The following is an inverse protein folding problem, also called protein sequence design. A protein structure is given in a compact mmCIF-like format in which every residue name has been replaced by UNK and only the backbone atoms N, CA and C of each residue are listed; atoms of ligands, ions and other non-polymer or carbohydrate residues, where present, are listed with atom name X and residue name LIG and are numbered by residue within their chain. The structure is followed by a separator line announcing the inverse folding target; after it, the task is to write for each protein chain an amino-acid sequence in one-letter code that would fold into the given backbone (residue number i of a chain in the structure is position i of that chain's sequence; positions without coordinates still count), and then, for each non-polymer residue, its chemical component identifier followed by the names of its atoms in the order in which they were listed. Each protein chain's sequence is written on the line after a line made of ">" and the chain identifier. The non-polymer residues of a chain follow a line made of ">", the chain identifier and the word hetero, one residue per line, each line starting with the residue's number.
data_IF_980408163194
#
_entry.id   IF_980408163194
#
_cell.length_a   1.000
_cell.length_b   1.000
_cell.length_c   1.000
_cell.angle_alpha   90.00
_cell.angle_beta   90.00
_cell.angle_gamma   90.00
#
_symmetry.space_group_name_H-M   'P 1'
#
loop_
_entity.id
_entity.type
_entity.pdbx_description
1 polymer ?
#
# COMPACT_ATOMS: atom_id res chain seq x y z
N UNK A 1 21.45 -14.71 -15.51
CA UNK A 1 20.08 -14.16 -14.85
C UNK A 1 19.55 -12.94 -16.07
N UNK A 2 17.99 -13.04 -16.26
CA UNK A 2 17.70 -12.31 -17.55
C UNK A 2 17.18 -10.85 -16.31
N UNK A 3 17.69 -9.58 -16.67
CA UNK A 3 17.06 -8.65 -16.35
C UNK A 3 15.39 -8.47 -15.96
N UNK A 4 15.29 -8.71 -15.01
CA UNK A 4 13.32 -8.36 -15.01
C UNK A 4 13.05 -7.27 -15.89
N UNK A 5 11.56 -7.65 -16.82
CA UNK A 5 11.77 -6.84 -17.69
C UNK A 5 10.18 -5.76 -17.31
N UNK A 6 10.71 -5.69 -15.98
CA UNK A 6 9.54 -5.26 -15.30
C UNK A 6 9.65 -2.88 -14.78
N UNK A 7 10.41 -2.82 -15.91
CA UNK A 7 11.27 -1.35 -15.40
C UNK A 7 10.70 -0.74 -16.47
N UNK A 8 9.63 -0.27 -16.14
CA UNK A 8 8.74 0.82 -16.95
C UNK A 8 9.31 2.02 -16.11
N UNK A 9 9.90 3.39 -17.32
CA UNK A 9 9.81 4.47 -16.06
C UNK A 9 8.74 5.16 -15.70
N UNK A 10 8.42 5.79 -14.47
CA UNK A 10 7.10 6.50 -13.67
C UNK A 10 6.86 7.55 -14.27
N UNK A 11 6.00 7.31 -15.22
CA UNK A 11 5.05 8.51 -16.21
C UNK A 11 4.49 9.45 -14.86
N UNK A 12 5.38 10.78 -14.43
CA UNK A 12 4.65 11.50 -13.74
C UNK A 12 3.63 12.61 -13.76
N UNK A 13 2.72 12.42 -14.88
CA UNK A 13 1.84 12.73 -15.15
C UNK A 13 0.72 12.58 -14.91
N UNK A 14 0.54 10.76 -14.14
CA UNK A 14 -0.49 10.44 -13.35
C UNK A 14 -0.37 10.96 -11.75
N UNK A 15 -1.99 11.03 -11.48
CA UNK A 15 -1.70 11.42 -10.05
C UNK A 15 -1.60 9.90 -9.27
N UNK A 16 -0.76 9.77 -8.14
CA UNK A 16 -0.64 8.76 -7.04
C UNK A 16 -1.80 8.12 -6.38
N UNK A 17 -2.63 7.23 -6.69
CA UNK A 17 -3.54 6.66 -5.18
C UNK A 17 -2.38 5.34 -4.68
N UNK A 18 -2.31 6.17 -3.10
CA UNK A 18 -1.84 4.29 -2.67
C UNK A 18 -2.66 3.57 -2.11
N UNK A 19 -3.32 2.50 -2.28
CA UNK A 19 -3.76 1.39 -1.62
C UNK A 19 -3.02 0.54 -0.91
N UNK A 20 -4.22 0.64 0.41
CA UNK A 20 -3.51 -0.53 1.40
C UNK A 20 -4.19 -0.84 2.30
N UNK A 21 -4.54 -2.11 2.26
CA UNK A 21 -6.00 -3.04 2.90
C UNK A 21 -5.20 -4.27 3.73
N UNK A 22 -6.50 -4.79 4.25
CA UNK A 22 -5.94 -5.99 5.25
C UNK A 22 -6.34 -7.29 4.44
N UNK A 23 -5.64 -8.30 4.89
CA UNK A 23 -5.59 -9.82 4.53
C UNK A 23 -7.17 -9.99 4.59
N UNK A 24 -8.16 -10.66 3.88
CA UNK A 24 -9.27 -10.69 3.56
C UNK A 24 -9.77 -12.52 3.98
N UNK A 25 -10.44 -12.94 5.25
CA UNK A 25 -10.86 -14.24 5.27
C UNK A 25 -11.54 -14.78 3.88
N UNK A 26 -11.52 -16.31 3.97
CA UNK A 26 -12.13 -16.59 2.45
C UNK A 26 -13.48 -16.59 2.19
N UNK A 27 -14.13 -16.84 3.69
CA UNK A 27 -15.27 -16.27 4.20
C UNK A 27 -16.00 -14.59 3.92
N UNK A 28 -15.05 -14.13 3.64
CA UNK A 28 -15.48 -12.46 3.29
C UNK A 28 -16.76 -12.96 2.24
N UNK A 29 -17.66 -11.78 2.56
CA UNK A 29 -18.38 -11.61 1.35
C UNK A 29 -18.47 -10.72 -0.20
N UNK A 30 -19.29 -12.22 -0.92
CA UNK A 30 -18.43 -11.43 -2.28
C UNK A 30 -18.39 -10.16 -2.60
N UNK A 31 -20.21 -9.38 -2.09
CA UNK A 31 -19.97 -7.50 -2.06
C UNK A 31 -18.98 -6.97 -1.90
N UNK A 32 -18.43 -7.52 -0.86
CA UNK A 32 -17.03 -6.88 -0.47
C UNK A 32 -15.95 -7.07 -1.46
N UNK A 33 -15.81 -8.20 -1.94
CA UNK A 33 -15.08 -8.28 -2.65
C UNK A 33 -14.50 -8.00 -3.96
N UNK A 34 -16.44 -7.98 -4.78
CA UNK A 34 -16.38 -7.09 -5.96
C UNK A 34 -16.41 -6.07 -5.81
N UNK A 35 -16.83 -5.21 -4.99
CA UNK A 35 -16.37 -4.21 -4.65
C UNK A 35 -15.14 -3.26 -4.89
N UNK A 36 -14.00 -4.16 -3.84
CA UNK A 36 -12.61 -4.05 -3.99
C UNK A 36 -11.89 -3.84 -5.46
N UNK A 37 -12.92 -4.86 -5.79
CA UNK A 37 -12.01 -5.06 -8.11
C UNK A 37 -12.89 -4.30 -8.23
N UNK A 38 -14.00 -3.30 -8.38
CA UNK A 38 -14.47 -2.03 -9.04
C UNK A 38 -14.30 -1.00 -8.52
N UNK A 39 -13.65 -0.89 -7.04
CA UNK A 39 -12.62 0.26 -6.39
C UNK A 39 -11.06 0.56 -7.51
N UNK A 40 -10.57 -0.07 -7.85
CA UNK A 40 -9.56 -0.67 -8.59
C UNK A 40 -9.86 -0.15 -9.74
N UNK A 41 -10.40 -0.90 -11.00
CA UNK A 41 -11.17 -0.45 -11.76
C UNK A 41 -11.26 0.97 -12.56
N UNK A 42 -12.10 1.53 -11.06
CA UNK A 42 -12.58 2.74 -11.01
C UNK A 42 -11.42 3.61 -11.24
N UNK A 43 -10.41 3.72 -10.15
CA UNK A 43 -9.09 4.57 -10.03
C UNK A 43 -8.28 4.66 -11.40
N UNK A 44 -8.13 2.89 -11.81
CA UNK A 44 -7.59 2.93 -13.49
C UNK A 44 -7.94 3.89 -14.42
N UNK A 45 -9.66 3.63 -14.92
CA UNK A 45 -10.11 4.42 -15.54
C UNK A 45 -10.00 6.40 -15.45
N UNK A 46 -9.98 6.91 -13.96
CA UNK A 46 -9.96 7.61 -13.80
C UNK A 46 -8.48 8.18 -14.11
N UNK A 47 -7.92 7.68 -14.40
CA UNK A 47 -5.91 7.82 -15.19
C UNK A 47 -5.30 7.70 -13.90
N UNK A 48 -5.25 7.43 -12.61
CA UNK A 48 -4.85 7.28 -11.56
C UNK A 48 -3.58 5.91 -11.93
N UNK A 49 -2.61 6.37 -11.39
CA UNK A 49 -1.48 5.46 -11.16
C UNK A 49 -1.40 4.69 -9.32
N UNK A 50 -2.37 3.54 -9.37
CA UNK A 50 -2.69 2.69 -8.14
C UNK A 50 -1.14 2.43 -7.56
N UNK A 51 -0.93 2.35 -6.51
CA UNK A 51 0.11 1.95 -5.83
C UNK A 51 -0.12 1.06 -4.64
N UNK A 52 0.24 0.17 -4.53
CA UNK A 52 0.33 -1.25 -3.71
C UNK A 52 0.99 -1.84 -3.21
N UNK A 53 1.25 -2.56 -2.26
CA UNK A 53 1.90 -4.09 -1.47
C UNK A 53 1.41 -5.44 -2.19
N UNK A 54 0.02 -5.09 -2.96
CA UNK A 54 0.25 -6.41 -3.44
C UNK A 54 0.14 -7.52 -2.56
N UNK A 55 -0.56 -7.67 -1.54
CA UNK A 55 -0.57 -8.49 -0.65
C UNK A 55 -1.73 -9.35 -0.48
N UNK A 56 -1.65 -10.47 -0.45
CA UNK A 56 -3.23 -10.85 -0.60
C UNK A 56 -4.03 -10.62 0.21
N UNK A 57 -5.35 -10.48 -0.67
CA UNK A 57 -6.62 -9.43 0.19
C UNK A 57 -7.25 -8.66 -0.62
N UNK A 58 -7.36 -7.47 0.43
CA UNK A 58 -7.74 -6.11 -0.12
C UNK A 58 -7.11 -5.57 -1.21
N UNK A 59 -5.84 -5.83 -1.01
CA UNK A 59 -4.73 -5.11 -2.09
C UNK A 59 -4.61 -5.38 -3.57
N UNK A 60 -4.72 -7.59 -3.39
CA UNK A 60 -4.54 -7.81 -4.64
C UNK A 60 -6.07 -7.69 -5.50
N UNK A 61 -7.28 -8.02 -4.41
CA UNK A 61 -8.27 -7.43 -5.27
C UNK A 61 -8.30 -5.99 -6.06
N UNK A 62 -7.94 -4.84 -5.48
CA UNK A 62 -7.59 -3.72 -6.29
C UNK A 62 -7.28 -4.00 -7.39
N UNK A 63 -5.77 -4.32 -7.39
CA UNK A 63 -4.71 -4.86 -8.06
C UNK A 63 -5.28 -5.56 -9.09
N UNK A 64 -6.08 -6.56 -8.88
CA UNK A 64 -7.17 -7.18 -10.16
C UNK A 64 -7.82 -6.55 -10.83
N UNK A 65 -8.84 -5.17 -9.95
CA UNK A 65 -9.44 -4.36 -10.59
C UNK A 65 -8.28 -3.46 -11.72
N UNK A 66 -7.90 -2.84 -10.83
CA UNK A 66 -6.23 -2.34 -12.40
C UNK A 66 -6.02 -2.81 -13.45
N UNK A 67 -5.89 -3.87 -13.15
CA UNK A 67 -5.21 -4.88 -14.44
C UNK A 67 -6.21 -4.85 -15.30
N UNK A 68 -7.35 -5.54 -14.97
CA UNK A 68 -8.58 -5.60 -16.08
C UNK A 68 -8.63 -4.50 -16.69
N UNK A 69 -8.45 -3.21 -16.30
CA UNK A 69 -8.85 -2.07 -17.28
C UNK A 69 -7.33 -1.85 -17.74
N UNK A 70 -6.45 -1.38 -17.13
CA UNK A 70 -4.89 -1.23 -17.85
C UNK A 70 -3.76 -1.79 -16.69
N UNK A 71 -3.08 -2.59 -17.03
CA UNK A 71 -1.95 -2.99 -16.21
C UNK A 71 -0.64 -2.13 -16.19
N UNK A 72 -0.46 -0.84 -16.87
CA UNK A 72 0.47 0.07 -16.74
C UNK A 72 0.18 1.12 -15.53
N UNK A 73 -1.34 1.17 -15.26
CA UNK A 73 -1.77 1.97 -14.11
C UNK A 73 -1.60 1.58 -12.83
N UNK A 74 -0.74 0.26 -12.52
CA UNK A 74 -0.49 -0.22 -11.40
C UNK A 74 1.13 -0.35 -11.06
N UNK A 75 1.30 0.22 -9.95
CA UNK A 75 2.89 -0.01 -9.29
C UNK A 75 2.93 -1.04 -8.13
N UNK A 76 2.87 -2.15 -8.11
CA UNK A 76 3.62 -2.57 -6.97
C UNK A 76 4.35 -2.76 -6.35
N UNK A 77 4.51 -2.23 -4.90
CA UNK A 77 5.48 -2.32 -4.23
C UNK A 77 5.64 -3.96 -2.96
N UNK A 78 6.29 -4.24 -3.58
CA UNK A 78 6.99 -5.99 -2.74
C UNK A 78 8.37 -6.03 -1.55
N UNK A 79 7.91 -6.38 -0.53
CA UNK A 79 9.13 -6.75 0.13
C UNK A 79 10.41 -7.27 -0.02
N UNK A 80 10.60 -8.20 -1.16
CA UNK A 80 11.34 -8.94 -1.93
C UNK A 80 11.05 -9.30 -2.99
N UNK A 81 11.94 -9.40 -4.23
CA UNK A 81 11.89 -9.80 -5.85
C UNK A 81 10.85 -10.22 -5.94
N UNK A 82 10.46 -11.68 -5.37
CA UNK A 82 9.64 -13.03 -5.56
C UNK A 82 8.49 -12.82 -4.79
N UNK A 83 8.10 -11.82 -4.24
CA UNK A 83 6.74 -11.78 -3.50
C UNK A 83 5.69 -11.97 -4.66
N UNK A 84 5.40 -13.46 -4.64
CA UNK A 84 4.05 -13.79 -5.01
C UNK A 84 3.67 -13.52 -6.52
N UNK A 85 4.97 -13.92 -7.55
CA UNK A 85 5.18 -13.24 -9.03
C UNK A 85 4.06 -14.02 -9.65
N UNK A 86 3.13 -15.20 -9.18
CA UNK A 86 1.64 -15.37 -9.91
C UNK A 86 0.68 -14.30 -9.71
N UNK A 87 0.74 -13.05 -8.74
CA UNK A 87 -0.16 -11.86 -9.16
C UNK A 87 0.36 -10.93 -9.66
N UNK A 88 1.52 -10.91 -10.26
CA UNK A 88 2.02 -9.90 -10.98
C UNK A 88 1.63 -10.02 -12.34
N UNK A 89 1.02 -9.16 -13.41
CA UNK A 89 0.28 -8.86 -14.65
C UNK A 89 1.74 -8.27 -15.55
N UNK A 90 1.68 -8.75 -16.53
CA UNK A 90 2.64 -8.13 -17.51
C UNK A 90 2.02 -6.51 -17.76
N UNK A 91 2.68 -5.79 -18.00
CA UNK A 91 2.97 -4.16 -17.62
C UNK A 91 2.63 -3.62 -15.95
N UNK A 92 2.62 -4.13 -14.98
CA UNK A 92 2.94 -3.98 -14.23
C UNK A 92 3.81 -3.52 -13.58
N UNK A 93 4.07 -2.16 -13.26
CA UNK A 93 5.28 -1.38 -12.52
C UNK A 93 5.75 -2.28 -10.86
N UNK A 94 6.99 -3.17 -11.26
CA UNK A 94 7.22 -3.60 -9.88
C UNK A 94 8.48 -2.83 -9.34
N UNK A 95 8.56 -2.71 -7.91
CA UNK A 95 9.18 -1.51 -7.10
C UNK A 95 9.26 -2.68 -5.99
N UNK A 96 10.96 -3.08 -5.34
CA UNK A 96 11.05 -3.78 -4.55
C UNK A 96 11.93 -3.18 -3.33
N UNK A 97 11.69 -3.83 -2.01
CA UNK A 97 12.34 -2.53 -0.46
C UNK A 97 13.92 -2.72 -0.85
N UNK A 98 14.36 -3.68 -1.60
CA UNK A 98 16.08 -3.22 -1.80
C UNK A 98 16.35 -1.88 -2.41
N UNK A 99 15.49 -1.18 -2.97
CA UNK A 99 15.24 0.52 -3.56
C UNK A 99 15.46 1.07 -2.75
N UNK A 100 14.78 1.06 -1.73
CA UNK A 100 14.24 2.33 -0.58
C UNK A 100 15.10 3.03 -0.01
N UNK A 101 15.07 4.67 -0.22
CA UNK A 101 16.25 4.87 0.17
C UNK A 101 16.45 5.40 1.54
N UNK A 102 17.87 5.79 2.43
CA UNK A 102 17.88 5.97 3.62
C UNK A 102 16.47 6.74 4.20
N UNK A 103 16.29 7.92 3.55
CA UNK A 103 15.04 8.67 3.82
C UNK A 103 13.40 7.76 4.22
N UNK A 104 13.42 6.54 3.49
CA UNK A 104 12.20 5.84 3.69
C UNK A 104 12.56 5.11 4.74
N UNK A 105 13.42 4.46 5.21
CA UNK A 105 14.08 3.87 6.15
C UNK A 105 13.80 5.03 7.85
N UNK A 106 14.10 6.29 7.95
CA UNK A 106 14.23 7.17 8.23
C UNK A 106 12.77 7.20 8.72
N UNK A 107 11.88 7.90 7.62
CA UNK A 107 10.59 8.13 7.80
C UNK A 107 9.74 6.68 8.69
N UNK A 108 10.13 5.41 7.95
CA UNK A 108 9.55 4.26 8.58
C UNK A 108 9.71 4.04 9.85
N UNK A 109 10.87 4.10 10.22
CA UNK A 109 11.84 4.61 11.55
C UNK A 109 10.92 5.68 12.58
N UNK A 110 10.51 6.54 12.20
CA UNK A 110 10.16 7.94 13.07
C UNK A 110 8.86 7.46 13.61
N UNK A 111 7.89 6.72 12.90
CA UNK A 111 6.47 6.99 12.76
C UNK A 111 6.17 5.37 13.75
N UNK A 112 6.99 4.81 14.12
CA UNK A 112 7.16 3.12 14.96
C UNK A 112 7.44 3.34 16.01
N UNK A 113 7.25 3.03 17.30
CA UNK A 113 7.95 3.22 18.54
C UNK A 113 8.44 2.10 18.72
N UNK A 114 7.65 0.46 18.68
CA UNK A 114 8.71 -0.35 18.70
C UNK A 114 10.01 -0.82 17.41
N UNK A 115 10.57 -0.08 16.56
CA UNK A 115 10.98 -0.17 15.40
C UNK A 115 12.59 -1.32 15.63
N UNK A 116 13.59 -1.23 17.00
CA UNK A 116 14.30 -1.60 17.21
C UNK A 116 13.84 -3.26 17.29
N UNK A 117 12.46 -3.84 18.12
CA UNK A 117 12.00 -5.03 18.40
C UNK A 117 11.38 -5.38 17.32
N UNK A 118 11.61 -5.30 16.02
CA UNK A 118 10.89 -5.56 14.73
C UNK A 118 11.92 -6.41 14.14
N UNK A 119 11.54 -7.41 13.38
CA UNK A 119 12.12 -8.60 12.55
C UNK A 119 12.16 -8.00 11.37
N UNK A 120 13.69 -8.58 10.92
CA UNK A 120 14.02 -7.67 9.70
C UNK A 120 12.85 -7.58 8.27
N UNK A 121 12.17 -8.68 8.02
CA UNK A 121 10.73 -8.74 7.34
C UNK A 121 10.02 -7.93 7.65
N UNK A 122 9.78 -7.81 9.18
CA UNK A 122 8.52 -6.64 9.49
C UNK A 122 8.86 -4.95 9.33
N UNK A 123 10.08 -4.63 9.82
CA UNK A 123 10.68 -4.05 9.38
C UNK A 123 10.76 -3.10 8.13
N UNK A 124 11.32 -4.24 6.64
CA UNK A 124 11.22 -3.85 5.26
C UNK A 124 10.08 -3.85 4.94
N UNK A 125 8.88 -4.25 5.47
CA UNK A 125 7.65 -4.09 5.03
C UNK A 125 6.87 -3.11 5.38
N UNK A 126 7.59 -1.50 6.40
CA UNK A 126 7.32 -0.80 6.73
C UNK A 126 7.94 0.46 5.82
N UNK A 127 9.18 0.07 5.75
CA UNK A 127 10.13 1.06 4.79
C UNK A 127 9.36 0.79 3.48
N UNK A 128 8.93 -0.16 2.92
CA UNK A 128 7.98 -0.38 1.98
C UNK A 128 6.78 0.70 1.89
N UNK A 129 6.17 0.72 3.31
CA UNK A 129 5.02 1.54 3.37
C UNK A 129 5.35 3.21 3.26
N UNK A 130 6.66 3.79 3.26
CA UNK A 130 7.39 4.92 3.35
C UNK A 130 7.29 4.87 1.93
N UNK A 131 8.14 4.18 1.56
CA UNK A 131 8.01 3.88 -0.74
C UNK A 131 7.38 4.22 -1.14
N UNK A 132 6.44 3.29 -0.78
CA UNK A 132 4.90 3.84 -1.66
C UNK A 132 3.96 4.83 -1.75
N UNK A 133 4.60 5.54 -0.12
CA UNK A 133 3.81 7.58 0.32
C UNK A 133 4.76 8.54 -0.51
N UNK A 134 5.48 8.18 -1.50
CA UNK A 134 6.31 8.80 -1.97
C UNK A 134 5.42 9.83 -3.23
N UNK A 135 5.24 10.81 -3.31
CA UNK A 135 4.30 11.51 -4.37
C UNK A 135 2.48 10.73 -4.11
N UNK A 136 2.03 10.35 -3.24
CA UNK A 136 0.75 10.30 -3.28
C UNK A 136 0.48 11.48 -3.05
N UNK A 137 -0.93 11.37 -3.90
CA UNK A 137 -1.85 11.91 -3.81
C UNK A 137 -3.12 12.29 -2.18
N UNK A 138 -3.28 11.01 -2.16
CA UNK A 138 -4.06 10.68 -1.71
C UNK A 138 -3.63 9.12 -0.82
N UNK A 139 -4.37 8.46 -0.04
CA UNK A 139 -4.58 7.23 0.35
C UNK A 139 -5.81 6.64 1.03
N UNK A 140 -5.81 5.13 0.04
CA UNK A 140 -7.14 4.45 0.20
C UNK A 140 -6.57 3.50 1.33
N UNK A 141 -7.42 3.10 2.05
CA UNK A 141 -7.03 2.39 3.47
C UNK A 141 -7.87 1.00 3.57
N UNK A 142 -8.08 0.13 4.02
CA UNK A 142 -9.14 -0.83 4.75
C UNK A 142 -8.74 -1.14 5.83
N UNK A 143 -8.55 -0.43 6.40
CA UNK A 143 -8.31 -0.65 7.96
C UNK A 143 -8.81 -1.96 9.00
N UNK A 144 -7.49 -2.70 10.09
CA UNK A 144 -8.18 -3.70 10.66
C UNK A 144 -9.03 -3.31 11.95
N UNK A 145 -10.02 -2.60 11.97
CA UNK A 145 -10.72 -1.75 13.31
C UNK A 145 -10.69 -2.80 14.71
N UNK A 146 -10.61 -4.02 14.41
CA UNK A 146 -10.56 -4.99 15.20
C UNK A 146 -9.59 -5.11 16.09
N UNK A 147 -8.56 -5.05 15.68
CA UNK A 147 -7.23 -5.09 16.04
C UNK A 147 -6.04 -3.36 16.71
N UNK A 148 -5.82 -3.81 17.79
CA UNK A 148 -4.59 -2.87 18.26
C UNK A 148 -4.01 -1.81 17.23
N UNK A 149 -4.16 -0.55 17.29
CA UNK A 149 -3.72 0.08 16.64
C UNK A 149 -3.71 0.18 14.73
N UNK A 150 -5.27 -0.64 14.78
CA UNK A 150 -5.81 -1.14 13.06
C UNK A 150 -4.73 -1.86 12.66
N UNK A 151 -3.88 -2.53 13.13
CA UNK A 151 -2.64 -3.64 12.89
C UNK A 151 -1.75 -3.09 11.78
N UNK A 152 -1.25 -4.05 10.80
CA UNK A 152 -0.11 -3.39 9.88
C UNK A 152 -0.41 -2.39 8.88
N UNK A 153 -2.02 -2.52 8.79
CA UNK A 153 -2.45 -0.99 7.94
C UNK A 153 -2.45 0.13 8.64
N UNK A 154 -2.79 0.41 10.32
CA UNK A 154 -2.74 1.22 10.86
C UNK A 154 -0.95 1.96 10.59
N UNK A 155 -0.25 0.51 10.44
CA UNK A 155 1.13 1.27 10.38
C UNK A 155 1.64 2.29 9.02
N UNK A 156 0.78 1.65 7.79
CA UNK A 156 1.06 2.43 6.76
C UNK A 156 -0.02 3.82 7.03
N UNK A 157 -1.22 3.71 7.72
CA UNK A 157 -1.97 4.99 7.81
C UNK A 157 -0.63 6.26 8.69
N UNK A 158 -0.36 5.84 9.64
CA UNK A 158 0.54 6.38 10.62
C UNK A 158 1.06 7.38 9.67
N UNK A 159 2.05 6.50 8.67
CA UNK A 159 3.45 6.73 7.81
C UNK A 159 2.66 8.06 6.61
N UNK A 160 1.20 7.94 6.42
CA UNK A 160 0.82 8.65 5.53
C UNK A 160 0.83 10.11 6.27
N UNK A 161 0.23 10.10 7.64
CA UNK A 161 -0.19 11.02 7.93
C UNK A 161 1.10 12.30 8.63
N UNK A 162 2.05 11.23 8.77
CA UNK A 162 3.32 11.29 9.20
C UNK A 162 3.93 12.77 7.92
N UNK A 163 3.65 12.02 6.62
CA UNK A 163 4.00 12.71 5.51
C UNK A 163 3.03 13.71 4.79
N UNK A 164 1.99 13.97 5.64
CA UNK A 164 0.89 15.03 5.08
C UNK A 164 -0.12 14.44 4.01
N UNK A 165 -0.32 13.37 4.01
CA UNK A 165 -0.95 12.88 2.94
C UNK A 165 -2.72 12.57 3.53
N UNK A 166 -3.61 12.70 3.16
CA UNK A 166 -4.88 12.40 3.28
C UNK A 166 -5.15 11.04 3.15
N UNK A 167 -5.80 10.27 3.98
CA UNK A 167 -6.05 8.88 3.62
C UNK A 167 -7.68 9.03 4.25
N UNK A 168 -8.72 8.27 3.49
CA UNK A 168 -9.34 7.76 3.01
C UNK A 168 -10.16 6.38 3.76
N UNK A 169 -10.82 5.91 4.40
CA UNK A 169 -11.81 4.82 4.45
C UNK A 169 -12.19 4.14 3.11
N UNK A 170 -11.49 2.75 2.39
CA UNK A 170 -12.24 2.67 1.25
C UNK A 170 -13.59 1.93 1.23
N UNK A 171 -14.07 1.57 2.35
CA UNK A 171 -15.14 1.18 2.44
C UNK A 171 -16.32 1.78 2.72
N UNK A 172 -16.02 2.97 3.51
CA UNK A 172 -16.89 3.47 4.54
C UNK A 172 -16.99 4.90 4.03
N UNK A 173 -16.19 5.55 2.75
CA UNK A 173 -16.26 7.05 1.96
C UNK A 173 -16.19 7.65 2.39
N UNK A 174 -15.25 7.38 3.79
CA UNK A 174 -14.73 8.83 4.80
C UNK A 174 -13.49 9.00 4.77
N UNK A 175 -13.23 10.48 5.41
CA UNK A 175 -12.08 10.58 5.62
C UNK A 175 -11.04 9.95 7.29
N UNK A 176 -10.26 9.64 7.13
CA UNK A 176 -9.10 9.15 8.47
C UNK A 176 -8.46 10.58 8.94
N UNK A 177 -8.98 11.44 10.06
CA UNK A 177 -8.06 12.18 10.63
C UNK A 177 -6.89 11.55 11.16
N UNK A 178 -6.01 12.38 11.57
CA UNK A 178 -4.53 11.67 12.20
C UNK A 178 -5.55 11.72 13.84
N UNK A 179 -5.11 10.26 14.53
CA UNK A 179 -5.69 9.99 15.65
C UNK A 179 -4.40 10.03 16.83
N UNK A 180 -4.84 11.17 17.64
CA UNK A 180 -3.45 11.21 18.83
C UNK A 180 -3.28 10.23 19.47
N UNK A 181 -3.95 9.38 20.03
CA UNK A 181 -3.93 7.46 20.62
C UNK A 181 -3.39 6.51 19.46
N UNK A 182 -3.20 6.89 17.90
CA UNK A 182 -2.46 6.22 16.58
C UNK A 182 -0.99 7.04 16.84
N UNK A 183 -0.71 8.15 17.01
CA UNK A 183 0.03 9.01 16.85
C UNK A 183 1.57 8.81 17.86
N UNK A 184 1.00 8.50 19.20
CA UNK A 184 1.63 8.50 20.35
C UNK A 184 2.90 7.48 20.38
N UNK A 185 4.01 7.62 20.00
CA UNK A 185 5.09 6.81 19.67
C UNK A 185 5.56 6.89 20.83
N UNK A 186 5.03 6.06 21.92
CA UNK A 186 5.54 5.40 23.35
C UNK A 186 6.85 5.41 23.34
N UNK A 187 7.91 6.20 23.80
CA UNK A 187 9.24 6.22 23.96
C UNK A 187 9.64 5.53 25.17
N UNK A 188 9.75 4.27 25.11
CA UNK A 188 10.31 3.62 26.16
C UNK A 188 11.43 2.94 25.48
#
# INVERSE_FOLDING_TARGET
>A
MDKPKYLVKPDMSKPRLVFVGKRLAFSSPSLLRDRLVALGEHWAQQGYLVVTGNSPGSEELVARGVNRVNPACLEAYLPWDHYHPDKLVEGNRVMTVRRATLQDRKTAQACLSSWSIFSKAVRDSRVRFAQMMHGAAMVQAVPSYNKPGWGVVGDAIRIAWHMGITVFDALEDRRLDPDPKLIQVETH
#
